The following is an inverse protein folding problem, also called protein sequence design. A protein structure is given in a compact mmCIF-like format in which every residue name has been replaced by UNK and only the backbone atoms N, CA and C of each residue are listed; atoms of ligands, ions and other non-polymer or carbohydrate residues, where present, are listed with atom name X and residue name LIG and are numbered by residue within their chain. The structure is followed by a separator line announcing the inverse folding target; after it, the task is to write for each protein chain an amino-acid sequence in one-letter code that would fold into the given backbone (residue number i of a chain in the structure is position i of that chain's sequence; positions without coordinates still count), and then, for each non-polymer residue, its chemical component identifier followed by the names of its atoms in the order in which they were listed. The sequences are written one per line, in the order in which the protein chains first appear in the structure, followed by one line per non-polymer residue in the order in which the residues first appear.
data_IF_148995821208
#
_entry.id   IF_148995821208
#
_cell.length_a   1.000
_cell.length_b   1.000
_cell.length_c   1.000
_cell.angle_alpha   90.00
_cell.angle_beta   90.00
_cell.angle_gamma   90.00
#
_symmetry.space_group_name_H-M   'P 1'
#
loop_
_entity.id
_entity.type
_entity.pdbx_description
1 polymer ?
#
# COMPACT_ATOMS: atom_id res chain seq x y z
N UNK A 1 23.03 3.37 1.23
CA UNK A 1 24.27 3.55 -0.14
C UNK A 1 23.51 3.24 -1.06
N UNK A 2 23.91 4.51 -2.48
CA UNK A 2 23.74 4.20 -3.88
C UNK A 2 24.41 3.14 -4.85
N UNK A 3 24.17 2.76 -5.74
CA UNK A 3 24.82 1.53 -6.20
C UNK A 3 25.65 1.70 -7.09
N UNK A 4 25.46 3.18 -7.17
CA UNK A 4 26.09 3.88 -8.80
C UNK A 4 27.39 4.67 -8.48
N UNK A 5 28.35 3.82 -9.42
CA UNK A 5 29.96 4.31 -8.77
C UNK A 5 30.68 4.80 -10.00
N UNK A 6 29.89 4.90 -11.05
CA UNK A 6 30.57 6.01 -12.73
C UNK A 6 29.72 7.37 -12.60
N UNK A 7 30.49 7.87 -13.22
CA UNK A 7 30.26 9.44 -13.56
C UNK A 7 28.74 8.92 -14.13
N UNK A 8 28.66 8.86 -15.39
CA UNK A 8 27.70 9.02 -16.56
C UNK A 8 26.61 8.15 -15.87
N UNK A 9 26.34 7.27 -14.67
CA UNK A 9 25.44 7.05 -14.24
C UNK A 9 24.74 7.95 -13.54
N UNK A 10 25.72 8.60 -12.64
CA UNK A 10 25.26 9.79 -12.09
C UNK A 10 24.77 11.04 -13.06
N UNK A 11 25.04 11.56 -14.03
CA UNK A 11 24.76 12.42 -14.66
C UNK A 11 23.26 11.76 -15.26
N UNK A 12 23.32 10.71 -15.56
CA UNK A 12 22.12 10.10 -15.76
C UNK A 12 20.97 10.05 -15.19
N UNK A 13 21.14 9.71 -13.74
CA UNK A 13 20.30 9.81 -12.75
C UNK A 13 20.14 11.57 -12.35
N UNK A 14 20.70 12.46 -12.76
CA UNK A 14 20.44 14.17 -12.71
C UNK A 14 19.39 14.38 -13.92
N UNK A 15 19.46 13.79 -15.38
CA UNK A 15 18.67 14.16 -15.93
C UNK A 15 17.12 13.55 -15.54
N UNK A 16 17.00 12.28 -15.05
CA UNK A 16 16.37 11.38 -15.02
C UNK A 16 15.67 12.39 -14.12
N UNK A 17 15.63 12.89 -12.96
CA UNK A 17 15.28 13.88 -11.88
C UNK A 17 14.84 14.68 -12.40
N UNK A 18 15.95 15.82 -13.18
CA UNK A 18 15.19 17.27 -14.23
C UNK A 18 13.95 16.49 -14.93
N UNK A 19 13.52 15.63 -15.58
CA UNK A 19 12.44 15.23 -16.30
C UNK A 19 11.44 14.80 -15.36
N UNK A 20 11.58 14.28 -14.66
CA UNK A 20 10.83 14.67 -13.27
C UNK A 20 10.07 15.26 -12.68
N UNK A 21 10.70 16.52 -12.47
CA UNK A 21 10.77 17.79 -12.03
C UNK A 21 9.96 18.47 -13.12
N UNK A 22 10.05 18.87 -14.63
CA UNK A 22 9.80 19.21 -15.50
C UNK A 22 8.78 18.88 -15.67
N UNK A 23 8.00 17.08 -15.23
CA UNK A 23 6.42 17.23 -15.56
C UNK A 23 5.33 17.87 -14.75
N UNK A 24 5.98 18.17 -13.56
CA UNK A 24 5.07 19.00 -12.82
C UNK A 24 5.66 20.16 -12.13
N UNK A 25 5.28 20.83 -12.59
CA UNK A 25 6.20 22.84 -12.43
C UNK A 25 5.35 23.11 -11.64
N UNK A 26 3.72 23.12 -11.21
CA UNK A 26 3.17 23.56 -9.94
C UNK A 26 3.60 22.62 -8.51
N UNK A 27 3.96 21.45 -8.40
CA UNK A 27 4.66 21.14 -6.97
C UNK A 27 5.08 21.80 -6.58
N UNK A 28 4.98 22.41 -5.03
CA UNK A 28 5.63 23.39 -4.35
C UNK A 28 6.35 22.60 -3.55
N UNK A 29 6.56 21.35 -3.47
CA UNK A 29 7.33 20.62 -3.14
C UNK A 29 8.49 20.03 -3.97
N UNK A 30 9.61 19.97 -3.72
CA UNK A 30 10.66 19.76 -4.64
C UNK A 30 11.04 18.23 -4.24
N UNK A 31 10.05 17.51 -3.04
CA UNK A 31 10.84 16.28 -2.86
C UNK A 31 9.71 15.05 -3.62
N UNK A 32 9.03 15.73 -4.59
CA UNK A 32 8.07 14.80 -5.13
C UNK A 32 8.76 13.50 -6.64
N UNK A 33 9.45 14.91 -7.32
CA UNK A 33 9.97 14.27 -8.17
C UNK A 33 11.47 13.64 -7.69
N UNK A 34 12.27 13.96 -6.58
CA UNK A 34 13.24 13.38 -6.22
C UNK A 34 12.70 11.68 -5.81
N UNK A 35 11.35 11.63 -5.44
CA UNK A 35 10.72 10.60 -4.47
C UNK A 35 9.98 9.46 -5.95
N UNK A 36 9.67 10.42 -6.92
CA UNK A 36 9.19 9.08 -8.21
C UNK A 36 10.45 8.88 -8.62
N UNK A 37 12.06 9.63 -8.39
CA UNK A 37 12.79 8.80 -9.19
C UNK A 37 13.40 7.61 -8.40
N UNK A 38 13.37 7.79 -7.24
CA UNK A 38 14.02 6.83 -6.28
C UNK A 38 12.92 5.61 -6.34
N UNK A 39 11.02 5.64 -6.91
CA UNK A 39 10.15 4.81 -6.77
C UNK A 39 10.68 3.96 -8.26
N UNK A 40 10.86 4.82 -9.47
CA UNK A 40 11.31 4.51 -10.54
C UNK A 40 12.25 3.70 -10.69
N UNK A 41 13.56 3.81 -9.98
CA UNK A 41 14.88 3.55 -10.07
C UNK A 41 14.65 1.68 -8.63
N UNK A 42 13.57 1.46 -7.95
CA UNK A 42 13.54 0.19 -7.50
C UNK A 42 13.54 -0.74 -8.87
N UNK A 43 14.01 -1.57 -8.68
CA UNK A 43 13.70 -2.99 -9.56
C UNK A 43 12.79 -3.90 -9.27
N UNK A 44 12.09 -4.06 -9.90
CA UNK A 44 10.95 -5.12 -10.26
C UNK A 44 9.38 -4.49 -9.46
N UNK A 45 8.62 -4.97 -10.39
CA UNK A 45 7.55 -4.45 -9.84
C UNK A 45 6.30 -5.24 -8.90
N UNK A 46 7.16 -6.46 -8.42
CA UNK A 46 6.87 -6.78 -7.48
C UNK A 46 6.96 -5.78 -6.05
N UNK A 47 8.32 -5.03 -5.77
CA UNK A 47 9.02 -3.88 -4.91
C UNK A 47 8.01 -3.10 -4.86
N UNK A 48 8.01 -2.26 -5.95
CA UNK A 48 6.74 -1.14 -6.29
C UNK A 48 5.52 -1.69 -6.17
N UNK A 49 5.07 -2.57 -6.25
CA UNK A 49 3.35 -3.12 -5.46
C UNK A 49 3.40 -3.11 -4.21
N UNK A 50 4.40 -3.40 -3.36
CA UNK A 50 4.50 -3.85 -2.02
C UNK A 50 4.78 -2.18 -1.58
N UNK A 51 5.67 -1.39 -2.31
CA UNK A 51 5.81 0.32 -1.65
C UNK A 51 4.49 0.58 -1.64
N UNK A 52 3.61 0.91 -2.77
CA UNK A 52 2.51 1.13 -3.04
C UNK A 52 0.88 1.13 -2.20
N UNK A 53 0.94 -0.36 -2.06
CA UNK A 53 0.41 -0.98 -0.92
C UNK A 53 0.16 0.12 0.69
N UNK A 54 1.34 0.24 0.70
CA UNK A 54 1.31 0.93 1.94
C UNK A 54 0.57 2.26 2.23
N UNK A 55 0.47 2.70 1.28
CA UNK A 55 -0.60 3.82 0.80
C UNK A 55 -2.47 3.33 1.79
N UNK A 56 -2.21 1.73 1.96
CA UNK A 56 -3.57 1.69 2.16
C UNK A 56 -3.58 2.17 3.95
N UNK A 57 -2.72 2.61 4.64
CA UNK A 57 -2.44 2.02 6.10
C UNK A 57 -2.30 3.83 6.42
N UNK A 58 -3.35 4.15 7.89
CA UNK A 58 -3.02 5.40 7.85
C UNK A 58 -1.63 5.77 8.18
N UNK A 59 -1.79 7.40 8.62
CA UNK A 59 -0.84 7.94 8.89
C UNK A 59 0.26 7.59 10.08
N UNK A 60 1.61 7.36 10.44
CA UNK A 60 2.09 6.76 11.44
C UNK A 60 1.91 5.24 11.42
N UNK A 61 1.10 4.55 10.66
CA UNK A 61 0.59 3.36 10.81
C UNK A 61 1.90 2.37 11.00
N UNK A 62 2.19 1.75 12.36
CA UNK A 62 3.12 0.78 12.55
C UNK A 62 2.42 -0.74 11.99
N UNK A 63 3.10 -1.34 11.18
CA UNK A 63 2.59 -2.95 11.07
C UNK A 63 3.39 -3.87 11.38
N UNK A 64 2.90 -5.26 11.78
CA UNK A 64 3.97 -6.04 12.13
C UNK A 64 4.44 -6.53 10.97
N UNK A 65 5.87 -7.07 10.94
CA UNK A 65 6.30 -7.68 9.83
C UNK A 65 5.89 -8.57 9.22
N UNK A 66 5.64 -9.85 9.83
CA UNK A 66 4.91 -11.14 9.03
C UNK A 66 3.83 -10.62 8.76
N UNK A 67 2.80 -9.76 9.35
CA UNK A 67 1.28 -9.18 8.94
C UNK A 67 1.81 -9.08 7.33
N UNK A 68 2.84 -7.86 6.88
CA UNK A 68 2.78 -6.97 6.01
C UNK A 68 3.33 -8.14 5.20
N UNK A 69 4.08 -8.92 5.35
CA UNK A 69 4.47 -9.95 4.23
C UNK A 69 3.10 -10.98 3.67
N UNK A 70 2.12 -11.30 4.45
CA UNK A 70 0.96 -12.06 4.45
C UNK A 70 0.03 -11.37 3.69
N UNK A 71 -0.18 -10.25 3.82
CA UNK A 71 -0.52 -9.43 3.01
C UNK A 71 -0.34 -9.36 1.63
N UNK A 72 1.02 -8.88 1.25
CA UNK A 72 1.62 -9.09 -0.06
C UNK A 72 1.73 -10.31 -0.43
N UNK A 73 1.43 -11.51 0.36
CA UNK A 73 1.37 -12.44 -0.65
C UNK A 73 -0.07 -12.90 -1.05
N UNK A 74 -1.24 -12.19 -0.07
CA UNK A 74 -2.34 -12.83 -0.59
C UNK A 74 -2.95 -11.53 -1.70
N UNK A 75 -2.10 -10.73 -1.40
CA UNK A 75 -2.48 -10.01 -3.08
C UNK A 75 -1.24 -10.34 -4.06
N UNK A 76 -1.04 -11.43 -4.19
CA UNK A 76 -0.03 -11.99 -5.26
C UNK A 76 0.89 -11.00 -5.53
N UNK A 77 1.47 -10.20 -4.95
CA UNK A 77 2.52 -9.29 -5.10
C UNK A 77 3.83 -9.77 -5.32
N UNK A 78 3.74 -11.27 -4.37
CA UNK A 78 5.24 -11.81 -4.60
C UNK A 78 5.52 -12.86 -5.51
N UNK A 79 4.64 -12.87 -6.15
CA UNK A 79 4.42 -14.07 -7.39
C UNK A 79 3.97 -15.70 -6.34
N UNK A 80 3.78 -16.40 -7.51
CA UNK A 80 3.41 -17.79 -7.01
C UNK A 80 4.49 -18.94 -7.37
N UNK A 81 4.16 -19.12 -5.98
CA UNK A 81 5.56 -20.38 -4.92
C UNK A 81 4.77 -21.80 -4.88
N UNK A 82 5.46 -22.65 -5.37
CA UNK A 82 5.17 -24.18 -4.76
C UNK A 82 5.50 -24.92 -3.34
N UNK A 83 5.27 -23.71 -2.75
CA UNK A 83 5.82 -23.90 -0.94
C UNK A 83 5.38 -22.44 -0.35
N UNK A 84 5.05 -23.03 0.50
CA UNK A 84 4.51 -21.59 1.72
C UNK A 84 6.19 -21.13 2.46
N UNK A 85 7.12 -21.82 2.09
CA UNK A 85 8.56 -21.37 3.06
C UNK A 85 9.17 -20.50 2.39
N UNK A 86 8.91 -20.85 0.65
CA UNK A 86 9.65 -19.63 0.13
C UNK A 86 9.03 -18.59 -0.36
N UNK A 87 7.52 -18.67 -0.33
CA UNK A 87 6.94 -17.46 -0.39
C UNK A 87 7.29 -16.24 0.55
N UNK A 88 6.93 -16.93 2.13
CA UNK A 88 7.29 -16.11 3.21
C UNK A 88 9.06 -15.42 3.34
N UNK A 89 9.91 -16.52 2.45
CA UNK A 89 11.04 -15.85 2.32
C UNK A 89 11.38 -14.96 1.52
N UNK A 90 10.38 -14.64 -0.10
CA UNK A 90 10.52 -13.66 -0.41
C UNK A 90 9.85 -12.56 -0.51
N UNK A 91 8.98 -12.68 0.67
CA UNK A 91 8.54 -11.73 1.39
C UNK A 91 9.58 -10.80 2.24
N UNK A 92 10.61 -11.54 3.54
CA UNK A 92 11.27 -11.09 4.21
C UNK A 92 12.45 -10.33 3.43
N UNK A 93 12.82 -10.96 2.23
CA UNK A 93 13.72 -10.54 0.79
C UNK A 93 13.46 -8.93 0.45
N UNK A 94 12.26 -9.30 -0.59
CA UNK A 94 11.62 -7.85 -0.14
C UNK A 94 11.73 -7.04 0.79
N UNK A 95 10.95 -6.90 1.83
CA UNK A 95 10.93 -6.57 3.29
C UNK A 95 12.48 -5.65 3.32
N UNK A 96 13.71 -6.90 3.56
CA UNK A 96 15.07 -6.16 3.81
C UNK A 96 15.27 -5.21 2.88
N UNK A 97 14.85 -5.81 1.29
CA UNK A 97 15.23 -4.48 0.48
C UNK A 97 14.68 -3.15 0.65
N UNK A 98 13.41 -2.69 0.87
CA UNK A 98 12.47 -1.97 1.21
C UNK A 98 13.37 -1.07 2.69
N UNK A 99 13.45 -1.64 3.39
CA UNK A 99 14.31 -1.28 4.63
C UNK A 99 15.68 -0.51 4.50
N UNK A 100 16.75 -1.47 3.85
CA UNK A 100 17.57 -1.04 3.32
C UNK A 100 18.09 0.19 2.01
N UNK A 101 16.68 0.42 1.60
CA UNK A 101 16.63 1.29 0.65
C UNK A 101 16.26 2.39 1.06
N UNK A 102 15.49 2.50 2.83
CA UNK A 102 14.53 3.87 3.44
C UNK A 102 13.53 3.88 2.89
N UNK A 103 13.12 3.27 2.58
CA UNK A 103 11.40 2.94 2.09
C UNK A 103 10.74 2.97 3.33
N UNK A 104 11.04 1.80 3.83
CA UNK A 104 10.58 1.01 5.36
C UNK A 104 11.53 1.36 6.32
N UNK A 105 10.76 1.77 7.85
CA UNK A 105 11.87 2.38 8.48
C UNK A 105 11.40 0.96 9.59
N UNK A 106 12.77 0.37 10.69
CA UNK A 106 11.64 -0.43 11.59
C UNK A 106 11.55 0.20 12.81
N UNK A 107 10.82 0.24 13.50
CA UNK A 107 10.08 0.24 14.81
C UNK A 107 10.19 -1.07 15.56
N UNK A 108 11.29 -0.82 16.40
CA UNK A 108 11.40 -2.34 17.14
C UNK A 108 12.18 -3.02 16.54
N UNK A 109 11.28 -4.36 17.01
CA UNK A 109 12.01 -5.74 16.53
C UNK A 109 11.40 -6.45 15.45
N UNK A 110 9.89 -5.97 15.73
CA UNK A 110 8.72 -6.24 15.18
C UNK A 110 8.06 -5.81 14.36
N UNK A 111 8.25 -4.46 14.05
CA UNK A 111 7.13 -3.91 13.49
C UNK A 111 8.13 -2.72 12.37
N UNK A 112 7.24 -2.47 11.06
CA UNK A 112 7.53 -1.46 10.11
C UNK A 112 6.77 -0.09 10.11
N UNK A 113 7.21 1.03 9.48
CA UNK A 113 6.54 2.13 9.29
C UNK A 113 7.14 3.01 7.90
N UNK A 114 6.46 3.21 7.35
CA UNK A 114 6.64 4.33 6.42
C UNK A 114 6.64 5.56 6.67
N UNK A 115 7.84 6.48 6.57
CA UNK A 115 7.41 7.87 6.80
C UNK A 115 6.07 8.60 5.88
N UNK A 116 5.77 9.40 7.02
CA UNK A 116 4.69 10.26 6.33
C UNK A 116 4.95 10.72 4.45
N UNK A 117 5.98 11.41 4.42
CA UNK A 117 6.57 11.89 2.99
C UNK A 117 7.02 10.83 1.77
N UNK A 118 6.81 9.62 2.54
CA UNK A 118 7.28 8.61 1.58
C UNK A 118 5.63 7.80 0.96
N UNK A 119 4.93 7.73 2.15
CA UNK A 119 3.29 7.45 2.18
C UNK A 119 2.41 8.42 1.28
N UNK A 120 2.72 10.05 1.49
CA UNK A 120 2.52 10.88 0.47
C UNK A 120 2.52 10.32 -0.67
N UNK A 121 3.76 10.44 -0.78
CA UNK A 121 4.72 9.90 -2.41
C UNK A 121 3.38 8.48 -3.34
N UNK A 122 3.37 7.48 -1.88
CA UNK A 122 3.19 6.22 -2.19
C UNK A 122 1.14 6.77 -2.77
N UNK A 123 0.65 7.26 -1.88
CA UNK A 123 -0.77 7.92 -2.21
C UNK A 123 -0.57 8.69 -2.96
N UNK A 124 0.09 9.63 -3.70
CA UNK A 124 0.15 10.41 -5.29
C UNK A 124 0.37 9.39 -6.32
N UNK A 125 1.67 8.48 -6.09
CA UNK A 125 1.57 7.90 -7.12
C UNK A 125 0.63 6.71 -7.34
N UNK A 126 -0.29 6.35 -6.61
CA UNK A 126 -1.42 5.49 -6.48
C UNK A 126 -2.43 6.30 -6.95
N UNK A 127 -2.62 7.72 -6.41
CA UNK A 127 -3.75 8.13 -7.00
C UNK A 127 -3.54 9.04 -8.59
N UNK A 128 -2.27 9.51 -8.87
CA UNK A 128 -2.45 10.69 -10.17
C UNK A 128 -1.67 9.78 -10.98
N UNK A 129 -0.62 9.07 -10.51
CA UNK A 129 0.31 8.55 -11.93
C UNK A 129 -0.18 7.38 -13.17
N UNK A 130 -1.32 6.57 -13.14
CA UNK A 130 -1.70 5.60 -13.58
C UNK A 130 -3.07 5.53 -13.42
N UNK A 131 -4.20 4.67 -14.53
CA UNK A 131 -5.02 4.37 -14.10
C UNK A 131 -5.98 4.37 -12.89
N UNK A 132 -5.81 4.35 -12.19
CA UNK A 132 -5.43 4.18 -10.95
C UNK A 132 -6.28 5.09 -9.63
N UNK A 133 -6.61 6.30 -10.01
CA UNK A 133 -7.54 6.89 -9.26
C UNK A 133 -8.43 6.22 -8.40
N UNK A 134 -9.34 5.52 -9.68
CA UNK A 134 -10.48 4.68 -9.04
C UNK A 134 -10.47 3.21 -8.23
N UNK A 135 -8.62 3.01 -8.27
CA UNK A 135 -8.26 1.46 -7.85
C UNK A 135 -7.82 1.69 -6.50
N UNK A 136 -7.75 2.92 -5.95
CA UNK A 136 -7.40 3.08 -4.31
C UNK A 136 -8.10 3.83 -3.75
N UNK A 137 -8.96 3.77 -2.70
CA UNK A 137 -9.59 4.38 -1.76
C UNK A 137 -9.55 4.26 -0.56
N UNK A 138 -8.85 5.37 0.12
CA UNK A 138 -7.94 5.79 1.74
C UNK A 138 -8.83 6.27 2.17
N UNK A 139 -9.17 6.13 3.43
CA UNK A 139 -10.03 7.11 4.22
C UNK A 139 -10.03 6.53 5.51
N UNK A 140 -8.61 6.21 5.95
CA UNK A 140 -8.68 6.07 7.04
C UNK A 140 -8.76 6.98 8.37
N UNK A 141 -8.96 6.83 9.40
CA UNK A 141 -9.38 7.73 10.61
C UNK A 141 -10.13 9.14 10.41
N UNK A 142 -11.18 9.14 9.46
CA UNK A 142 -11.67 10.04 9.07
C UNK A 142 -12.88 10.35 10.47
N UNK A 143 -13.01 9.27 10.91
CA UNK A 143 -14.60 9.33 11.66
C UNK A 143 -15.14 9.16 11.33
N UNK A 144 -15.05 8.16 10.18
CA UNK A 144 -16.73 7.61 9.69
C UNK A 144 -17.62 6.63 10.27
N UNK A 145 -19.04 7.15 10.32
CA UNK A 145 -19.75 6.10 10.72
C UNK A 145 -19.99 4.73 10.12
N UNK A 146 -20.48 5.15 8.89
CA UNK A 146 -20.84 4.11 7.78
C UNK A 146 -20.03 4.12 6.50
N UNK A 147 -19.67 2.72 5.69
CA UNK A 147 -19.10 3.17 4.44
C UNK A 147 -19.66 4.38 3.81
N UNK A 148 -18.72 5.03 2.81
CA UNK A 148 -19.28 6.18 1.83
C UNK A 148 -20.22 5.36 0.84
N UNK A 149 -21.13 6.17 0.46
CA UNK A 149 -21.72 6.20 -0.85
C UNK A 149 -21.10 6.45 -1.76
N UNK A 150 -20.33 6.15 -2.76
CA UNK A 150 -19.85 6.83 -3.85
C UNK A 150 -20.23 6.08 -5.29
N UNK A 151 -20.21 6.53 -6.14
CA UNK A 151 -20.97 6.38 -7.84
C UNK A 151 -20.04 5.36 -8.36
N UNK A 152 -18.41 5.50 -7.91
CA UNK A 152 -17.38 4.54 -8.93
C UNK A 152 -16.98 3.46 -7.83
N UNK A 153 -17.96 2.96 -7.41
CA UNK A 153 -17.01 1.78 -6.69
C UNK A 153 -16.39 0.37 -7.28
N UNK A 154 -17.27 0.61 -8.80
CA UNK A 154 -16.85 -0.50 -9.81
C UNK A 154 -15.29 -0.57 -10.03
N UNK A 155 -14.74 0.86 -9.86
CA UNK A 155 -12.93 0.97 -10.81
C UNK A 155 -12.06 0.55 -9.26
N UNK A 156 -12.67 0.66 -8.01
CA UNK A 156 -11.89 0.41 -6.65
C UNK A 156 -11.66 -1.11 -6.70
N UNK A 157 -10.47 -1.38 -6.59
CA UNK A 157 -9.37 -2.64 -6.07
C UNK A 157 -9.00 -2.40 -4.54
N UNK A 158 -8.79 -1.45 -4.30
CA UNK A 158 -8.01 -1.95 -2.86
C UNK A 158 -8.73 -0.57 -1.90
N UNK A 159 -9.35 -1.14 -1.17
CA UNK A 159 -9.68 0.09 0.07
C UNK A 159 -9.17 -0.02 1.65
N UNK A 160 -9.29 0.94 1.83
CA UNK A 160 -8.84 1.28 3.52
C UNK A 160 -9.87 2.56 4.20
N UNK A 161 -10.52 1.37 5.30
CA UNK A 161 -11.07 2.58 5.99
C UNK A 161 -10.84 2.04 7.44
N UNK A 162 -9.60 2.08 7.90
CA UNK A 162 -9.05 1.80 9.10
C UNK A 162 -9.21 2.86 10.14
N UNK A 163 -9.54 2.67 11.25
CA UNK A 163 -9.60 3.38 12.77
C UNK A 163 -10.73 4.51 12.39
N UNK A 164 -11.94 4.31 12.19
CA UNK A 164 -13.21 4.65 12.16
C UNK A 164 -14.16 3.76 13.03
N UNK A 165 -14.85 4.73 12.87
CA UNK A 165 -16.46 4.17 13.80
C UNK A 165 -17.37 3.31 12.86
N UNK A 166 -17.28 2.81 12.26
CA UNK A 166 -18.37 1.69 10.96
C UNK A 166 -18.73 0.45 11.56
N UNK A 167 -19.55 0.41 12.13
CA UNK A 167 -20.13 -0.57 12.53
C UNK A 167 -20.76 -2.19 11.76
N UNK A 168 -21.28 -1.68 10.65
CA UNK A 168 -21.78 -2.77 9.78
C UNK A 168 -21.24 -2.38 8.57
N UNK A 169 -20.72 -3.96 7.70
CA UNK A 169 -20.19 -3.81 6.52
C UNK A 169 -21.33 -3.91 5.34
N UNK A 170 -21.67 -2.69 4.92
CA UNK A 170 -22.66 -2.70 3.51
C UNK A 170 -22.25 -2.83 2.39
N UNK A 171 -20.90 -3.55 2.17
CA UNK A 171 -20.47 -3.56 0.87
C UNK A 171 -21.68 -3.90 0.28
N UNK A 172 -22.01 -2.78 -0.48
CA UNK A 172 -22.61 -2.75 -2.25
C UNK A 172 -22.14 -3.80 -3.23
N UNK A 173 -22.83 -4.72 -4.08
CA UNK A 173 -22.71 -5.30 -5.66
C UNK A 173 -21.53 -4.54 -6.45
N UNK A 174 -21.85 -3.58 -5.75
CA UNK A 174 -20.69 -2.52 -6.83
C UNK A 174 -19.26 -2.48 -6.62
N UNK A 175 -18.83 -3.59 -5.72
CA UNK A 175 -17.44 -3.13 -5.50
C UNK A 175 -16.51 -4.46 -6.37
N UNK A 176 -17.31 -4.65 -7.38
CA UNK A 176 -16.94 -6.17 -8.36
C UNK A 176 -15.53 -5.96 -8.89
N UNK A 177 -14.30 -5.31 -8.72
CA UNK A 177 -12.81 -5.17 -8.69
C UNK A 177 -12.02 -5.20 -7.50
N UNK A 178 -12.96 -5.24 -6.70
CA UNK A 178 -12.21 -4.69 -5.03
C UNK A 178 -11.43 -6.55 -4.64
N UNK A 179 -10.22 -6.41 -4.79
CA UNK A 179 -9.62 -7.41 -3.80
C UNK A 179 -8.57 -6.94 -2.66
N UNK A 180 -8.76 -5.84 -1.92
CA UNK A 180 -8.70 -5.81 -0.63
C UNK A 180 -9.32 -4.46 0.01
N UNK A 181 -9.69 -5.09 1.24
CA UNK A 181 -10.49 -4.25 2.34
C UNK A 181 -9.95 -4.13 3.74
N UNK A 182 -9.40 -3.31 3.74
CA UNK A 182 -8.99 -2.98 5.67
C UNK A 182 -9.60 -2.05 6.27
N UNK A 183 -10.28 -2.76 6.94
CA UNK A 183 -11.06 -2.08 8.38
C UNK A 183 -10.98 -2.61 9.75
N UNK A 184 -9.77 -2.50 9.73
CA UNK A 184 -9.39 -2.82 11.67
C UNK A 184 -9.84 -1.01 12.12
N UNK A 185 -9.71 -1.81 13.34
CA UNK A 185 -9.90 -0.87 14.32
C UNK A 185 -11.21 -0.03 14.02
N UNK A 186 -12.27 -0.58 13.74
CA UNK A 186 -13.59 0.09 13.66
C UNK A 186 -14.67 -0.67 14.84
N UNK A 187 -15.55 -0.45 14.63
CA UNK A 187 -16.76 -0.64 15.71
C UNK A 187 -17.82 -2.15 15.28
N UNK A 188 -16.94 -2.86 14.26
CA UNK A 188 -17.61 -3.61 13.62
C UNK A 188 -18.80 -4.47 14.55
N UNK A 189 -19.96 -4.81 14.57
CA UNK A 189 -20.82 -6.33 14.99
C UNK A 189 -20.85 -7.47 13.68
N UNK A 190 -21.27 -8.52 14.32
CA UNK A 190 -21.51 -10.03 13.30
C UNK A 190 -21.04 -9.96 12.13
N UNK A 191 -19.56 -9.62 12.13
CA UNK A 191 -19.01 -9.74 10.89
C UNK A 191 -19.26 -11.52 9.99
N UNK A 192 -19.23 -12.67 11.04
CA UNK A 192 -19.35 -13.70 10.26
C UNK A 192 -19.92 -14.16 9.24
N UNK A 193 -21.39 -13.74 9.36
CA UNK A 193 -22.43 -13.80 8.30
C UNK A 193 -22.55 -13.11 7.11
N UNK A 194 -21.23 -12.63 6.95
CA UNK A 194 -21.83 -11.17 5.86
C UNK A 194 -20.29 -11.88 4.71
N UNK A 195 -19.51 -12.94 5.34
CA UNK A 195 -18.35 -12.71 4.28
C UNK A 195 -18.07 -13.93 3.71
N UNK A 196 -18.65 -14.63 3.13
CA UNK A 196 -18.82 -16.49 3.01
C UNK A 196 -18.42 -16.09 1.39
N UNK A 197 -18.19 -15.22 0.93
CA UNK A 197 -17.32 -15.01 -0.32
C UNK A 197 -16.25 -14.29 -0.58
N UNK A 198 -15.14 -14.04 0.59
CA UNK A 198 -14.12 -13.35 0.67
C UNK A 198 -12.96 -14.67 0.33
N UNK A 199 -12.05 -14.54 -0.43
CA UNK A 199 -10.84 -15.88 -0.83
C UNK A 199 -9.93 -15.37 0.59
N UNK A 200 -9.98 -14.49 1.44
CA UNK A 200 -8.84 -14.44 3.04
C UNK A 200 -9.94 -13.46 3.78
N UNK A 201 -9.67 -13.26 5.34
CA UNK A 201 -10.61 -13.09 6.27
C UNK A 201 -9.44 -13.49 7.03
N UNK A 202 -8.32 -12.32 7.48
CA UNK A 202 -7.81 -12.27 8.99
C UNK A 202 -8.66 -11.41 9.58
N UNK A 203 -8.91 -11.95 10.97
CA UNK A 203 -9.80 -11.69 12.11
C UNK A 203 -8.63 -11.82 13.47
N UNK A 204 -8.61 -10.67 13.96
CA UNK A 204 -7.50 -10.39 15.02
C UNK A 204 -8.35 -9.84 15.95
N UNK A 205 -9.33 -10.15 16.96
CA UNK A 205 -10.55 -9.35 17.51
C UNK A 205 -11.70 -8.42 17.00
N UNK A 206 -11.57 -7.37 17.06
CA UNK A 206 -12.43 -6.44 15.93
C UNK A 206 -11.76 -5.86 14.77
N UNK A 207 -10.40 -6.47 14.30
CA UNK A 207 -9.63 -6.00 13.27
C UNK A 207 -9.88 -7.09 12.49
N UNK A 208 -10.22 -6.08 10.74
CA UNK A 208 -10.75 -7.26 9.84
C UNK A 208 -9.73 -6.35 8.74
N UNK A 209 -9.35 -7.58 7.63
CA UNK A 209 -8.60 -7.01 6.41
C UNK A 209 -9.41 -8.26 5.84
N UNK A 210 -10.05 -8.12 4.36
CA UNK A 210 -10.73 -8.84 3.79
C UNK A 210 -9.84 -8.82 2.30
N UNK A 211 -10.15 -9.67 1.75
CA UNK A 211 -9.55 -9.98 0.35
C UNK A 211 -10.19 -10.90 -0.50
N UNK A 212 -10.74 -10.64 -1.67
CA UNK A 212 -11.87 -11.42 -2.84
C UNK A 212 -11.26 -12.05 -3.81
#
# INVERSE_FOLDING_TARGET
MSTKTKVEEWEHAVDELNKSAAEYPDMETNIIPVMKFRYNSLCGESIKSCVLYYALFPEDYEIDRERLIEYWLSEGFLGEYPDTKRAINKGHDVLGTLINASLLTKNGTREVQMHDVLQEMAIWIASYFWRLEYTYFVKGRFGLHEIPKQKDWEAVRRMSLMGNNIKDITCHPKCSKLTTMFLQNNKLKNVGDKISHWKYVKNVGDKIALFF
#
